data_IF_727057041439
#
_entry.id   IF_727057041439
#
_cell.length_a   1.000
_cell.length_b   1.000
_cell.length_c   1.000
_cell.angle_alpha   90.00
_cell.angle_beta   90.00
_cell.angle_gamma   90.00
#
_symmetry.space_group_name_H-M   'P 1'
#
loop_
_entity.id
_entity.type
_entity.pdbx_description
1 polymer ?
#
# COMPACT_ATOMS: atom_id res chain seq x y z
N UNK A 1 37.34 10.55 -20.66
CA UNK A 1 37.26 9.72 -18.58
C UNK A 1 36.26 8.75 -19.57
N UNK A 2 36.54 6.98 -19.58
CA UNK A 2 36.15 6.04 -19.83
C UNK A 2 34.86 5.74 -18.23
N UNK A 3 33.62 5.74 -17.84
CA UNK A 3 32.94 5.90 -16.84
C UNK A 3 31.84 4.44 -17.11
N UNK A 4 31.46 3.83 -15.86
CA UNK A 4 30.92 3.02 -16.02
C UNK A 4 29.74 3.20 -14.63
N UNK A 5 28.30 3.74 -14.92
CA UNK A 5 27.72 4.08 -14.21
C UNK A 5 26.56 2.77 -14.15
N UNK A 6 26.41 2.09 -13.06
CA UNK A 6 25.40 0.57 -13.78
C UNK A 6 24.31 1.29 -12.61
N UNK A 7 23.03 0.17 -12.93
CA UNK A 7 21.84 0.93 -12.68
C UNK A 7 21.08 -0.32 -12.40
N UNK A 8 20.65 -0.50 -11.28
CA UNK A 8 19.37 -1.68 -10.95
C UNK A 8 18.44 -1.60 -10.08
N UNK A 9 17.07 -2.16 -9.95
CA UNK A 9 15.83 -1.92 -9.44
C UNK A 9 15.95 -3.19 -8.22
N UNK A 10 15.78 -2.69 -6.94
CA UNK A 10 15.39 -3.52 -5.71
C UNK A 10 13.84 -3.87 -5.63
N UNK A 11 13.81 -5.02 -6.13
CA UNK A 11 12.49 -5.63 -6.01
C UNK A 11 11.99 -6.52 -5.02
N UNK A 12 13.18 -7.17 -4.29
CA UNK A 12 12.62 -7.69 -3.17
C UNK A 12 12.68 -7.35 -1.81
N UNK A 13 11.71 -7.95 -0.75
CA UNK A 13 11.14 -7.57 0.45
C UNK A 13 9.85 -7.27 0.41
N UNK A 14 9.12 -6.97 1.81
CA UNK A 14 7.92 -6.50 1.75
C UNK A 14 7.02 -5.46 1.28
N UNK A 15 7.98 -4.28 0.97
CA UNK A 15 7.24 -2.77 1.06
C UNK A 15 5.77 -3.12 -0.53
N UNK A 16 6.55 -3.99 -1.51
CA UNK A 16 5.74 -4.14 -2.61
C UNK A 16 4.67 -5.04 -2.09
N UNK A 17 4.53 -6.42 -1.62
CA UNK A 17 3.62 -6.80 -1.12
C UNK A 17 2.83 -6.74 0.14
N UNK A 18 3.49 -5.67 0.87
CA UNK A 18 2.66 -4.64 1.55
C UNK A 18 1.84 -3.73 1.41
N UNK A 19 1.98 -3.22 0.51
CA UNK A 19 1.48 -2.55 0.18
C UNK A 19 0.03 -2.60 -1.21
N UNK A 20 0.57 -3.86 -1.97
CA UNK A 20 -0.76 -4.76 -2.39
C UNK A 20 -1.91 -5.31 -1.56
N UNK A 21 -1.50 -6.24 -0.86
CA UNK A 21 -2.06 -6.44 0.58
C UNK A 21 -2.94 -5.25 1.21
N UNK A 22 -2.53 -4.14 1.21
CA UNK A 22 -3.52 -2.67 2.06
C UNK A 22 -4.14 -2.40 0.82
N UNK A 23 -4.18 -2.55 -0.36
CA UNK A 23 -4.87 -2.06 -1.49
C UNK A 23 -6.17 -3.29 -1.45
N UNK A 24 -5.52 -4.33 -1.66
CA UNK A 24 -6.44 -5.35 -1.12
C UNK A 24 -7.51 -5.20 -0.16
N UNK A 25 -7.17 -4.82 0.76
CA UNK A 25 -8.41 -4.79 1.74
C UNK A 25 -9.02 -3.69 1.99
N UNK A 26 -8.22 -2.25 0.82
CA UNK A 26 -9.58 -1.53 0.55
C UNK A 26 -10.16 -1.33 -0.35
N UNK A 27 -10.15 -2.49 -1.21
CA UNK A 27 -10.81 -2.64 -2.46
C UNK A 27 -12.41 -3.40 -1.98
N UNK A 28 -11.79 -4.31 -1.17
CA UNK A 28 -12.27 -5.42 0.14
C UNK A 28 -13.59 -4.70 0.46
N UNK A 29 -13.45 -3.81 1.17
CA UNK A 29 -14.09 -2.64 1.98
C UNK A 29 -15.16 -1.73 1.07
N UNK A 30 -14.79 -1.75 -0.12
CA UNK A 30 -15.36 -0.51 -0.83
C UNK A 30 -15.94 -1.62 -1.94
N UNK A 31 -16.14 -2.68 -1.54
CA UNK A 31 -16.69 -3.37 -2.80
C UNK A 31 -18.07 -4.20 -1.44
N UNK A 32 -17.97 -4.45 -0.97
CA UNK A 32 -18.75 -5.03 0.94
C UNK A 32 -19.61 -3.43 0.88
N UNK A 33 -19.50 -2.43 0.25
CA UNK A 33 -20.33 -1.18 0.59
C UNK A 33 -21.29 -0.73 -0.37
N UNK A 34 -20.86 -1.74 -1.61
CA UNK A 34 -21.56 -1.95 -2.61
C UNK A 34 -22.53 -3.27 -2.64
N UNK A 35 -22.17 -4.09 -2.25
CA UNK A 35 -22.83 -5.38 -1.67
C UNK A 35 -24.43 -5.62 -1.05
N UNK A 36 -24.04 -4.31 0.16
CA UNK A 36 -25.20 -4.06 0.87
C UNK A 36 -26.43 -3.85 0.25
N UNK A 37 -26.66 -3.91 -1.55
CA UNK A 37 -27.89 -3.60 -1.88
C UNK A 37 -28.10 -5.43 -2.43
N UNK A 38 -27.70 -5.82 -2.11
CA UNK A 38 -27.67 -7.48 -2.44
C UNK A 38 -27.34 -8.57 -1.59
N UNK A 39 -28.12 -9.18 -0.49
CA UNK A 39 -27.99 -10.30 0.00
C UNK A 39 -26.39 -11.58 -0.35
N UNK A 40 -26.03 -12.07 0.75
CA UNK A 40 -26.40 -12.28 2.77
C UNK A 40 -24.74 -13.25 2.22
N UNK A 41 -24.44 -13.42 4.16
CA UNK A 41 -23.01 -13.01 4.24
C UNK A 41 -22.51 -15.11 4.43
N UNK A 42 -20.80 -14.95 4.08
CA UNK A 42 -20.07 -16.02 4.81
C UNK A 42 -18.99 -15.29 6.02
N UNK A 43 -19.02 -16.26 7.32
CA UNK A 43 -17.88 -15.84 7.93
C UNK A 43 -16.73 -16.10 7.66
N UNK A 44 -15.59 -15.29 7.97
CA UNK A 44 -13.94 -15.70 8.13
C UNK A 44 -13.69 -14.48 9.01
N UNK A 45 -13.15 -14.92 10.15
CA UNK A 45 -12.04 -14.05 11.23
C UNK A 45 -10.94 -13.85 10.89
N UNK A 46 -10.43 -12.94 10.83
CA UNK A 46 -8.77 -12.80 11.74
C UNK A 46 -8.79 -11.31 12.80
N UNK A 47 -9.12 -11.21 13.67
CA UNK A 47 -8.70 -10.18 14.06
C UNK A 47 -7.51 -9.15 14.09
N UNK A 48 -7.25 -7.86 13.86
CA UNK A 48 -6.53 -6.92 13.48
C UNK A 48 -7.14 -5.69 14.35
N UNK A 49 -7.96 -5.44 14.58
CA UNK A 49 -8.02 -3.85 15.24
C UNK A 49 -8.78 -3.97 15.92
N UNK A 50 -8.86 -4.34 17.62
CA UNK A 50 -9.73 -4.01 18.67
C UNK A 50 -8.95 -2.52 19.20
N UNK A 51 -9.58 -1.82 18.99
CA UNK A 51 -9.76 -0.75 19.99
C UNK A 51 -9.81 -1.05 21.25
N UNK A 52 -9.17 -0.82 22.55
CA UNK A 52 -9.56 -1.06 23.43
C UNK A 52 -8.62 -0.40 24.68
N UNK A 53 -9.42 0.07 25.67
CA UNK A 53 -8.92 1.19 26.94
C UNK A 53 -7.83 1.30 27.00
N UNK A 54 -7.42 2.66 27.66
CA UNK A 54 -6.05 3.64 27.84
C UNK A 54 -6.23 3.22 29.41
N UNK A 55 -5.51 2.15 30.01
CA UNK A 55 -4.80 2.62 31.10
C UNK A 55 -3.45 1.58 32.12
N UNK A 56 -2.88 2.98 32.41
CA UNK A 56 -1.49 2.75 33.26
C UNK A 56 -0.37 2.35 32.65
N UNK A 57 0.96 2.81 32.69
CA UNK A 57 2.13 3.11 32.31
C UNK A 57 3.08 2.40 33.12
N UNK A 58 3.91 1.12 32.79
CA UNK A 58 5.09 0.96 32.95
C UNK A 58 6.34 1.59 32.34
N UNK A 59 7.62 2.33 33.29
CA UNK A 59 8.68 2.90 32.87
C UNK A 59 9.47 1.94 31.60
N UNK A 60 9.92 1.88 30.68
CA UNK A 60 10.50 1.53 29.75
C UNK A 60 10.24 0.51 28.14
N UNK A 61 8.77 0.99 28.28
CA UNK A 61 8.48 0.96 26.64
C UNK A 61 8.21 2.43 26.20
N UNK A 62 8.97 1.78 25.13
CA UNK A 62 8.82 3.38 23.90
C UNK A 62 8.02 2.66 23.14
N UNK A 63 6.81 2.83 23.44
CA UNK A 63 5.52 2.52 22.14
C UNK A 63 5.43 4.19 21.32
N UNK A 64 6.35 3.97 20.23
CA UNK A 64 6.78 4.68 19.07
C UNK A 64 5.41 4.95 18.29
N UNK A 65 4.61 6.46 18.80
CA UNK A 65 4.08 6.62 17.95
C UNK A 65 3.80 6.84 16.68
N UNK A 66 2.19 5.94 16.41
CA UNK A 66 2.21 5.64 14.95
C UNK A 66 2.20 6.79 14.10
N UNK A 67 2.79 8.27 14.43
CA UNK A 67 2.18 9.52 13.87
C UNK A 67 3.43 9.67 12.97
N UNK A 68 4.35 8.94 12.62
CA UNK A 68 5.60 8.77 11.70
C UNK A 68 4.92 8.49 9.93
N UNK A 69 3.81 7.31 10.02
CA UNK A 69 3.30 7.12 9.05
C UNK A 69 2.87 8.30 8.18
N UNK A 70 1.69 8.42 8.91
CA UNK A 70 0.00 9.52 8.37
C UNK A 70 1.21 10.95 8.11
N UNK A 71 1.93 11.36 8.71
CA UNK A 71 3.14 12.61 7.76
C UNK A 71 3.78 12.14 6.72
N UNK A 72 4.18 10.96 6.75
CA UNK A 72 4.42 10.77 5.06
C UNK A 72 3.35 10.38 4.12
N UNK A 73 2.39 10.17 4.21
CA UNK A 73 1.31 9.75 3.23
C UNK A 73 0.71 10.98 2.93
N UNK A 74 0.63 11.90 3.64
CA UNK A 74 -0.34 13.03 3.81
C UNK A 74 -1.73 13.14 4.20
N UNK A 75 -1.92 11.73 4.73
CA UNK A 75 -3.17 11.25 5.10
C UNK A 75 -4.21 10.54 4.29
N UNK A 76 -3.60 10.33 3.02
CA UNK A 76 -4.03 9.55 1.88
C UNK A 76 -3.97 7.54 2.52
N UNK A 77 -4.89 6.91 2.02
CA UNK A 77 -5.19 5.47 1.58
C UNK A 77 -4.02 5.25 0.39
N UNK A 78 -3.99 3.96 0.45
CA UNK A 78 -3.20 3.17 -0.45
C UNK A 78 -3.94 3.75 -2.32
N UNK A 79 -5.39 3.04 -1.96
CA UNK A 79 -6.08 3.53 -3.49
C UNK A 79 -5.70 5.35 -3.60
N UNK A 80 -6.37 6.15 -2.81
CA UNK A 80 -5.67 7.55 -3.18
C UNK A 80 -4.79 7.86 -3.89
N UNK A 81 -3.15 7.21 -2.70
CA UNK A 81 -1.89 7.57 -3.49
C UNK A 81 -1.95 7.69 -5.00
N UNK A 82 -2.16 5.56 -5.17
CA UNK A 82 -2.04 5.47 -6.57
C UNK A 82 -2.81 6.58 -8.03
N UNK A 83 -4.27 7.10 -7.13
CA UNK A 83 -5.08 8.02 -8.08
C UNK A 83 -4.22 9.33 -8.38
N UNK A 84 -3.41 9.53 -6.81
CA UNK A 84 -2.51 10.74 -7.16
C UNK A 84 -1.50 10.38 -7.82
N UNK A 85 -0.70 9.48 -8.12
CA UNK A 85 0.21 8.86 -9.10
C UNK A 85 -0.25 9.07 -10.53
N UNK A 86 -1.42 8.93 -10.47
CA UNK A 86 -2.19 9.20 -12.03
C UNK A 86 -2.37 7.49 -12.34
N UNK A 87 -2.58 6.76 -11.99
CA UNK A 87 -2.72 5.35 -12.56
C UNK A 87 -4.41 5.47 -12.14
N UNK A 88 -4.87 4.98 -13.82
CA UNK A 88 -6.55 4.96 -13.96
C UNK A 88 -7.23 4.30 -12.88
N UNK A 89 -8.18 4.44 -12.46
CA UNK A 89 -8.71 3.59 -11.22
C UNK A 89 -9.38 2.37 -11.97
N UNK A 90 -9.59 2.21 -13.43
CA UNK A 90 -9.43 0.63 -13.96
C UNK A 90 -8.46 -0.20 -13.83
N UNK A 91 -7.07 0.09 -14.03
CA UNK A 91 -5.89 -0.25 -13.40
C UNK A 91 -5.51 -0.48 -12.23
N UNK A 92 -6.06 -0.23 -11.26
CA UNK A 92 -5.90 -0.07 -9.90
C UNK A 92 -6.47 -1.55 -9.31
N UNK A 93 -6.88 -1.97 -9.36
CA UNK A 93 -7.22 -3.49 -9.13
C UNK A 93 -6.38 -4.58 -9.78
N UNK A 94 -5.51 -4.49 -10.61
CA UNK A 94 -4.40 -4.92 -11.16
C UNK A 94 -3.10 -4.99 -10.12
N UNK A 95 -2.82 -4.09 -9.33
CA UNK A 95 -1.96 -3.95 -8.44
C UNK A 95 -2.05 -4.50 -6.66
N UNK A 96 -3.42 -5.51 -6.92
CA UNK A 96 -3.40 -6.48 -6.09
C UNK A 96 -2.19 -7.55 -6.20
N UNK A 97 -1.95 -8.07 -6.71
CA UNK A 97 -1.28 -8.93 -7.23
C UNK A 97 0.49 -8.24 -7.32
N UNK A 98 1.35 -8.47 -6.12
CA UNK A 98 2.67 -8.02 -6.59
C UNK A 98 3.69 -8.12 -7.65
N UNK A 99 2.75 -8.90 -8.14
CA UNK A 99 3.92 -8.81 -9.62
C UNK A 99 3.24 -7.74 -10.34
N UNK A 100 2.58 -7.34 -11.00
CA UNK A 100 2.02 -6.57 -11.35
C UNK A 100 2.66 -4.98 -11.04
N UNK A 101 2.87 -5.13 -10.07
CA UNK A 101 3.95 -3.51 -9.35
C UNK A 101 5.04 -3.77 -10.53
N UNK A 102 6.14 -5.00 -10.43
CA UNK A 102 7.30 -5.44 -10.81
C UNK A 102 7.23 -4.98 -12.19
N UNK A 103 6.05 -5.54 -13.23
CA UNK A 103 5.77 -4.75 -14.39
C UNK A 103 5.49 -3.59 -14.92
N UNK A 104 4.86 -3.10 -14.00
CA UNK A 104 4.20 -1.58 -14.54
C UNK A 104 5.43 -0.49 -13.69
N UNK A 105 6.34 -0.45 -12.94
CA UNK A 105 6.84 0.29 -12.15
C UNK A 105 8.48 0.65 -13.17
N UNK A 106 9.02 -0.43 -13.11
CA UNK A 106 10.66 -0.15 -13.52
C UNK A 106 10.56 0.24 -14.72
N UNK A 107 9.94 -0.08 -16.06
CA UNK A 107 10.24 0.76 -17.12
C UNK A 107 9.81 1.85 -17.25
N UNK A 108 8.87 2.89 -15.91
CA UNK A 108 8.90 4.44 -15.93
C UNK A 108 9.85 4.78 -15.23
N UNK A 109 10.29 4.29 -14.11
CA UNK A 109 11.79 4.84 -13.37
C UNK A 109 12.80 4.52 -14.54
N UNK A 110 13.18 3.96 -15.57
CA UNK A 110 13.73 3.67 -16.70
C UNK A 110 13.80 4.99 -17.43
N UNK A 111 12.20 5.19 -17.96
CA UNK A 111 12.10 6.26 -18.36
C UNK A 111 12.80 7.70 -17.76
N UNK A 112 12.26 7.35 -16.15
CA UNK A 112 12.89 9.27 -16.17
C UNK A 112 13.92 8.76 -15.13
N UNK A 113 14.97 7.64 -15.94
CA UNK A 113 16.38 7.96 -15.28
C UNK A 113 16.65 8.87 -17.00
N UNK A 114 16.26 8.56 -17.92
CA UNK A 114 17.01 8.64 -18.59
C UNK A 114 16.10 10.28 -19.36
N UNK A 115 15.36 11.22 -18.86
CA UNK A 115 15.28 12.26 -19.00
C UNK A 115 16.19 13.34 -18.58
N UNK A 116 16.69 14.27 -19.49
CA UNK A 116 18.00 15.00 -18.93
C UNK A 116 17.68 16.20 -17.91
#
# INVERSE_FOLDING_TARGET
>A
KRVLFPFAFHCTGMPISAAAMKLQAILDARDGEAEAAEEEPVPVLVEGEANAPQETAAPGVFKAKKSKVQAKTGGLDQYGIMVALGIPEEEIPQFTEPEHWLRYFPPLAVRDLKKP
#
